data_IF_194125351615
#
_entry.id   IF_194125351615
#
_cell.length_a   1.000
_cell.length_b   1.000
_cell.length_c   1.000
_cell.angle_alpha   90.00
_cell.angle_beta   90.00
_cell.angle_gamma   90.00
#
_symmetry.space_group_name_H-M   'P 1'
#
loop_
_entity.id
_entity.type
_entity.pdbx_description
1 polymer ?
#
# COMPACT_ATOMS: atom_id res chain seq x y z
N UNK A 1 18.54 23.73 0.04
CA UNK A 1 18.69 22.05 -0.30
C UNK A 1 18.15 22.02 -1.78
N UNK A 2 18.73 21.34 -2.66
CA UNK A 2 17.83 21.38 -4.15
C UNK A 2 18.01 19.72 -3.61
N UNK A 3 16.42 19.76 -3.35
CA UNK A 3 15.59 18.01 -3.79
C UNK A 3 16.24 17.54 -5.33
N UNK A 4 16.89 16.98 -5.34
CA UNK A 4 16.90 16.57 -6.79
C UNK A 4 16.24 15.33 -7.12
N UNK A 5 15.35 14.86 -6.57
CA UNK A 5 14.54 13.65 -6.32
C UNK A 5 13.01 13.95 -6.60
N UNK A 6 11.93 13.58 -7.51
CA UNK A 6 10.43 13.71 -7.03
C UNK A 6 10.29 12.64 -6.65
N UNK A 7 9.60 12.63 -5.71
CA UNK A 7 8.88 10.94 -5.00
C UNK A 7 7.00 11.17 -5.78
N UNK A 8 6.76 10.01 -6.35
CA UNK A 8 5.97 9.56 -7.00
C UNK A 8 5.18 7.85 -6.84
N UNK A 9 4.35 8.19 -6.11
CA UNK A 9 3.56 6.63 -5.90
C UNK A 9 3.24 5.62 -6.97
N UNK A 10 3.77 4.73 -7.56
CA UNK A 10 3.41 3.74 -8.47
C UNK A 10 1.93 3.09 -7.61
N UNK A 11 1.93 3.15 -7.09
CA UNK A 11 1.13 1.86 -6.00
C UNK A 11 0.05 2.90 -5.09
N UNK A 12 -1.10 2.03 -5.09
CA UNK A 12 -2.24 2.59 -4.25
C UNK A 12 -2.24 1.68 -3.06
N UNK A 13 -2.21 1.85 -1.86
CA UNK A 13 -2.67 1.29 -0.70
C UNK A 13 -4.09 0.35 -0.89
N UNK A 14 -4.22 -0.66 -0.86
CA UNK A 14 -5.95 -1.88 -0.57
C UNK A 14 -6.12 -1.58 0.66
N UNK A 15 -6.74 -0.39 0.91
CA UNK A 15 -7.62 0.07 2.02
C UNK A 15 -9.15 0.05 2.54
N UNK A 16 -9.67 0.35 3.48
CA UNK A 16 -10.82 0.13 3.63
C UNK A 16 -11.33 1.51 2.99
N UNK A 17 -10.53 2.62 2.86
CA UNK A 17 -10.96 3.62 2.69
C UNK A 17 -10.95 4.29 1.28
N UNK A 18 -10.76 3.02 0.58
CA UNK A 18 -10.62 3.00 -0.77
C UNK A 18 -12.13 2.51 -1.20
N UNK A 19 -12.79 3.60 -2.04
CA UNK A 19 -14.34 3.38 -2.06
C UNK A 19 -14.56 1.99 -2.66
N UNK A 20 -13.74 1.72 -3.79
CA UNK A 20 -13.70 0.38 -4.77
C UNK A 20 -13.66 -0.73 -3.65
N UNK A 21 -12.49 -0.97 -2.91
CA UNK A 21 -12.68 -1.85 -2.27
C UNK A 21 -13.53 -1.73 -0.87
N UNK A 22 -14.01 -0.85 0.03
CA UNK A 22 -15.03 -1.08 0.68
C UNK A 22 -16.58 -1.13 0.25
N UNK A 23 -17.07 -0.84 -1.27
CA UNK A 23 -18.52 -1.58 -1.69
C UNK A 23 -18.40 -2.78 -2.03
N UNK A 24 -17.03 -3.41 -2.35
CA UNK A 24 -16.85 -4.92 -2.52
C UNK A 24 -16.71 -5.56 -1.15
N UNK A 25 -15.86 -5.27 -0.17
CA UNK A 25 -16.17 -5.93 0.95
C UNK A 25 -17.93 -5.99 1.43
N UNK A 26 -18.23 -5.18 1.30
CA UNK A 26 -19.94 -4.75 2.37
C UNK A 26 -21.03 -5.41 0.96
N UNK A 27 -20.55 -5.28 -0.24
CA UNK A 27 -21.35 -6.47 -1.12
C UNK A 27 -21.25 -7.73 -0.83
N UNK A 28 -19.58 -8.29 -0.28
CA UNK A 28 -19.74 -9.40 0.16
C UNK A 28 -19.97 -9.70 1.95
N UNK A 29 -20.84 -8.55 2.30
CA UNK A 29 -20.74 -9.33 3.66
C UNK A 29 -19.97 -9.11 4.53
N UNK A 30 -18.98 -8.03 4.54
CA UNK A 30 -17.82 -8.18 5.56
C UNK A 30 -18.44 -6.87 6.86
N UNK A 31 -18.05 -7.43 7.57
CA UNK A 31 -18.59 -6.35 8.99
C UNK A 31 -17.05 -5.73 9.19
N UNK A 32 -17.16 -3.59 9.19
CA UNK A 32 -16.15 -2.93 9.75
C UNK A 32 -16.66 -2.83 10.75
N UNK A 33 -15.43 -2.59 11.90
CA UNK A 33 -15.45 -2.34 13.10
C UNK A 33 -14.37 -1.69 13.32
N UNK A 34 -14.23 -0.63 14.19
CA UNK A 34 -13.00 0.49 14.47
C UNK A 34 -12.51 0.50 16.13
N UNK A 35 -11.92 -0.90 16.48
CA UNK A 35 -11.74 -1.37 17.79
C UNK A 35 -11.05 -0.27 18.32
N UNK A 36 -11.51 0.23 20.07
CA UNK A 36 -10.83 1.18 21.11
C UNK A 36 -9.75 1.63 20.92
N UNK A 37 -8.83 0.68 20.47
CA UNK A 37 -7.25 0.72 20.69
C UNK A 37 -6.67 1.17 19.36
N UNK A 38 -7.54 1.05 18.00
CA UNK A 38 -7.08 0.89 16.93
C UNK A 38 -7.28 1.96 16.24
N UNK A 39 -6.44 3.03 15.37
CA UNK A 39 -6.88 4.35 14.31
C UNK A 39 -7.33 3.87 13.33
N UNK A 40 -7.27 2.45 12.36
CA UNK A 40 -8.10 2.35 11.47
C UNK A 40 -9.51 1.21 11.89
N UNK A 41 -10.09 1.58 10.52
CA UNK A 41 -11.20 0.15 10.49
C UNK A 41 -10.59 -0.99 10.39
N UNK A 42 -11.02 -2.17 11.08
CA UNK A 42 -10.78 -3.54 10.30
C UNK A 42 -11.95 -4.46 10.26
N UNK A 43 -11.55 -5.47 9.21
CA UNK A 43 -12.38 -6.23 8.88
C UNK A 43 -12.40 -7.38 9.70
N UNK A 44 -13.85 -8.08 9.79
CA UNK A 44 -14.28 -8.86 10.11
C UNK A 44 -15.61 -9.72 9.59
N UNK A 45 -15.44 -11.18 9.92
CA UNK A 45 -16.49 -12.31 9.72
C UNK A 45 -17.95 -11.34 10.42
N UNK A 46 -19.51 -11.30 9.97
CA UNK A 46 -20.32 -11.06 10.90
C UNK A 46 -20.61 -12.11 11.90
N UNK A 47 -20.58 -11.43 13.21
CA UNK A 47 -21.08 -11.55 14.45
C UNK A 47 -19.49 -12.54 15.13
N UNK A 48 -18.33 -12.17 14.52
CA UNK A 48 -17.10 -12.80 14.59
C UNK A 48 -15.97 -11.78 14.86
N UNK A 49 -14.86 -12.06 16.01
CA UNK A 49 -14.17 -11.28 16.18
C UNK A 49 -12.48 -11.91 14.89
N UNK A 50 -12.88 -12.21 14.53
CA UNK A 50 -12.50 -13.04 13.11
C UNK A 50 -12.50 -12.34 12.04
N UNK A 51 -11.64 -12.23 11.27
CA UNK A 51 -9.95 -12.42 11.17
C UNK A 51 -9.69 -10.72 11.88
N UNK A 52 -10.02 -9.67 11.61
CA UNK A 52 -9.73 -8.43 12.42
C UNK A 52 -8.68 -7.99 11.36
N UNK A 53 -8.72 -8.11 10.25
CA UNK A 53 -7.81 -7.47 8.83
C UNK A 53 -7.63 -5.62 8.38
N UNK A 54 -6.90 -5.14 8.32
CA UNK A 54 -6.60 -3.75 8.13
C UNK A 54 -6.43 -3.52 6.37
N UNK A 55 -6.35 -4.65 5.73
CA UNK A 55 -5.86 -4.90 4.39
C UNK A 55 -7.20 -5.47 3.92
N UNK A 56 -7.56 -4.94 2.39
CA UNK A 56 -8.77 -5.52 1.84
C UNK A 56 -8.04 -6.58 0.61
N UNK A 57 -7.11 -6.75 0.40
CA UNK A 57 -6.16 -7.67 -0.48
C UNK A 57 -5.15 -8.61 0.17
N UNK A 58 -4.89 -9.98 0.19
CA UNK A 58 -4.54 -10.62 0.51
C UNK A 58 -4.12 -12.01 -0.33
N UNK A 59 -3.20 -12.44 -0.24
CA UNK A 59 -2.78 -13.95 -0.53
C UNK A 59 -3.11 -14.94 0.32
N UNK A 60 -3.64 -16.16 -0.16
CA UNK A 60 -3.57 -17.50 1.05
C UNK A 60 -4.56 -17.47 1.97
N UNK A 61 -5.60 -16.02 2.09
CA UNK A 61 -5.86 -15.73 3.05
C UNK A 61 -7.67 -16.43 3.07
N UNK A 62 -8.01 -17.45 3.00
CA UNK A 62 -9.12 -18.32 3.12
C UNK A 62 -10.32 -17.35 3.65
N UNK A 63 -10.80 -17.47 4.74
CA UNK A 63 -11.59 -16.91 5.79
C UNK A 63 -11.69 -15.50 4.96
N UNK A 64 -10.58 -14.22 5.02
CA UNK A 64 -11.16 -13.15 4.13
C UNK A 64 -11.56 -13.16 2.76
N UNK A 65 -11.32 -14.13 2.27
CA UNK A 65 -11.87 -14.17 0.95
C UNK A 65 -13.61 -14.15 1.03
N UNK A 66 -14.21 -14.87 2.06
CA UNK A 66 -15.80 -15.18 2.63
C UNK A 66 -16.03 -13.37 2.30
N UNK A 67 -15.44 -12.65 2.76
CA UNK A 67 -16.21 -11.43 3.00
C UNK A 67 -15.30 -10.37 2.03
N UNK A 68 -15.07 -11.10 0.97
CA UNK A 68 -14.60 -9.72 -0.43
C UNK A 68 -12.96 -9.37 -0.30
N UNK A 69 -12.17 -9.98 0.45
CA UNK A 69 -10.35 -9.75 0.41
C UNK A 69 -10.38 -10.47 -0.84
N UNK A 70 -9.60 -9.82 -1.82
CA UNK A 70 -9.45 -10.25 -3.03
C UNK A 70 -8.08 -10.75 -3.12
N UNK A 71 -7.16 -11.20 -4.13
CA UNK A 71 -6.01 -11.76 -4.19
C UNK A 71 -5.55 -11.28 -5.50
N UNK A 72 -6.78 -10.58 -6.29
CA UNK A 72 -6.53 -10.24 -7.52
C UNK A 72 -5.43 -8.61 -7.04
N UNK A 73 -4.16 -8.29 -7.77
CA UNK A 73 -3.31 -7.24 -7.46
C UNK A 73 -4.07 -5.70 -8.58
N UNK A 74 -3.72 -5.04 -8.58
CA UNK A 74 -3.78 -3.26 -9.05
C UNK A 74 -2.25 -3.64 -9.97
N UNK A 75 -2.84 -3.29 -11.00
CA UNK A 75 -1.69 -3.29 -12.09
C UNK A 75 -1.37 -1.23 -12.73
N UNK A 76 -0.39 -0.76 -12.39
CA UNK A 76 -0.02 0.04 -13.15
C UNK A 76 0.80 0.17 -13.84
N UNK A 77 1.21 0.86 -14.53
CA UNK A 77 2.42 0.55 -15.90
C UNK A 77 3.04 1.99 -15.94
N UNK A 78 4.24 2.32 -16.02
CA UNK A 78 5.15 3.57 -16.00
C UNK A 78 5.94 3.41 -17.00
N UNK A 79 6.08 3.73 -18.34
CA UNK A 79 7.07 3.84 -19.15
C UNK A 79 8.45 4.46 -19.24
N UNK A 80 9.06 3.52 -19.51
CA UNK A 80 10.93 4.11 -19.43
C UNK A 80 11.22 5.76 -19.81
N UNK A 81 10.28 5.94 -20.87
CA UNK A 81 10.69 7.58 -21.77
C UNK A 81 10.08 8.42 -20.89
N UNK A 82 9.24 8.03 -20.43
CA UNK A 82 8.43 8.99 -19.28
C UNK A 82 9.39 9.39 -17.77
N UNK A 83 10.49 8.61 -17.65
CA UNK A 83 11.21 9.04 -16.48
C UNK A 83 12.78 9.47 -17.19
N UNK A 84 12.80 10.50 -15.86
CA UNK A 84 14.04 11.50 -16.40
C UNK A 84 15.33 10.29 -15.61
N UNK A 85 16.71 10.56 -16.48
CA UNK A 85 17.95 9.78 -16.01
C UNK A 85 18.18 10.08 -14.86
N UNK A 86 18.71 9.07 -14.36
CA UNK A 86 18.99 8.43 -13.13
C UNK A 86 17.78 8.28 -12.17
N UNK A 87 16.55 7.84 -13.00
CA UNK A 87 15.19 7.77 -11.82
C UNK A 87 15.82 6.29 -11.16
N UNK A 88 14.68 5.75 -10.38
CA UNK A 88 14.91 4.62 -9.31
C UNK A 88 14.02 4.40 -8.49
N UNK A 89 13.41 3.12 -8.51
CA UNK A 89 12.28 2.30 -8.29
C UNK A 89 12.53 1.76 -6.77
N UNK A 90 11.97 2.24 -5.48
CA UNK A 90 12.02 1.84 -4.48
C UNK A 90 11.01 1.27 -3.86
N UNK A 91 10.94 -0.55 -3.80
CA UNK A 91 10.31 -1.35 -2.87
C UNK A 91 10.01 -1.70 -1.80
N UNK A 92 9.23 -1.57 -0.35
CA UNK A 92 9.58 -2.01 1.05
C UNK A 92 8.26 -2.85 1.25
N UNK A 93 8.34 -3.43 2.44
CA UNK A 93 7.84 -3.68 3.23
C UNK A 93 6.60 -2.95 4.03
N UNK A 94 5.00 -2.81 4.10
CA UNK A 94 3.91 -1.91 4.82
C UNK A 94 4.95 -1.34 6.32
N UNK A 95 5.90 -2.57 6.56
CA UNK A 95 6.53 -1.50 8.15
C UNK A 95 7.79 -0.60 8.07
N UNK A 96 7.97 -0.37 6.23
CA UNK A 96 8.60 1.17 6.11
C UNK A 96 7.97 2.13 5.66
N UNK A 97 6.52 2.28 5.28
CA UNK A 97 6.05 2.92 4.73
C UNK A 97 5.30 3.58 5.96
N UNK A 98 4.78 2.92 7.12
CA UNK A 98 3.95 3.45 8.47
C UNK A 98 4.93 3.85 9.29
N UNK A 99 6.29 4.17 8.89
CA UNK A 99 7.02 4.67 9.60
C UNK A 99 7.48 6.09 9.05
N UNK A 100 7.95 6.39 7.51
CA UNK A 100 8.06 7.44 7.15
C UNK A 100 7.51 7.31 5.67
N UNK A 101 7.01 8.78 4.92
CA UNK A 101 6.75 9.13 4.01
C UNK A 101 7.40 8.99 2.56
N UNK A 102 7.08 8.98 1.93
CA UNK A 102 8.01 8.72 0.22
C UNK A 102 8.52 9.38 0.17
N UNK A 103 8.50 10.92 0.09
CA UNK A 103 9.49 11.91 0.12
C UNK A 103 10.39 12.03 0.88
N UNK A 104 10.70 11.13 1.94
CA UNK A 104 11.76 11.08 3.10
C UNK A 104 12.19 9.85 2.92
N UNK A 105 11.71 8.59 2.32
CA UNK A 105 12.79 7.84 1.65
C UNK A 105 13.46 7.79 0.75
N UNK A 106 12.53 8.57 -0.37
CA UNK A 106 13.49 9.00 -1.56
C UNK A 106 14.42 9.93 -1.44
N UNK A 107 14.06 11.30 -0.45
CA UNK A 107 15.32 12.17 -0.39
C UNK A 107 16.21 11.09 0.55
N UNK A 108 16.17 10.02 1.41
CA UNK A 108 17.49 9.45 1.66
C UNK A 108 18.35 8.48 0.91
N UNK A 109 17.13 7.66 0.04
CA UNK A 109 17.92 6.67 -1.01
C UNK A 109 18.59 7.71 -1.93
N UNK A 110 18.20 8.96 -2.18
CA UNK A 110 19.17 9.76 -3.38
C UNK A 110 20.39 10.52 -2.91
N UNK A 111 20.62 10.30 -1.18
CA UNK A 111 21.45 10.36 -0.75
C UNK A 111 22.76 9.32 -1.05
N UNK A 112 22.53 8.48 -0.95
CA UNK A 112 23.04 7.17 -1.17
C UNK A 112 23.36 6.93 -2.78
N UNK A 113 22.94 7.53 -3.40
CA UNK A 113 23.01 7.33 -5.03
C UNK A 113 24.09 8.82 -4.96
N UNK A 114 25.13 8.19 -4.64
CA UNK A 114 26.88 8.93 -5.56
C UNK A 114 26.27 8.32 -7.37
N UNK A 115 27.07 9.36 -7.67
CA UNK A 115 27.01 9.36 -9.09
C UNK A 115 27.57 7.80 -9.50
N UNK A 116 26.85 7.02 -10.31
CA UNK A 116 27.16 5.56 -10.86
C UNK A 116 28.33 5.47 -11.82
N UNK A 117 28.94 7.12 -12.40
CA UNK A 117 30.17 7.61 -13.29
C UNK A 117 31.34 7.88 -12.42
N UNK A 118 30.98 7.26 -10.75
CA UNK A 118 32.28 7.77 -10.26
C UNK A 118 33.25 6.79 -9.90
N UNK A 119 32.95 5.83 -10.46
CA UNK A 119 34.06 4.29 -10.55
C UNK A 119 35.21 4.67 -12.27
#
# INVERSE_FOLDING_TARGET
>A
EEFHFNAVAVTQDHKLCVKQEFDRIQGCGGELRKMVKDNTYRLFLKDTEAPGLALTRLIGHRTGHLVGVSHFPSVSCVRREDLADGAFLVLGSGGLWSMMSERAIVHWVGRCYDDPTAA
#
